data_IF_156308785234
#
_entry.id   IF_156308785234
#
_cell.length_a   1.000
_cell.length_b   1.000
_cell.length_c   1.000
_cell.angle_alpha   90.00
_cell.angle_beta   90.00
_cell.angle_gamma   90.00
#
_symmetry.space_group_name_H-M   'P 1'
#
loop_
_entity.id
_entity.type
_entity.pdbx_description
1 polymer ?
#
# COMPACT_ATOMS: atom_id res chain seq x y z
N UNK A 1 24.33 -12.95 -6.69
CA UNK A 1 24.47 -11.17 -7.39
C UNK A 1 24.03 -11.21 -8.66
N UNK A 2 24.37 -12.42 -9.95
CA UNK A 2 24.04 -12.35 -10.92
C UNK A 2 22.52 -12.55 -10.81
N UNK A 3 21.69 -13.94 -10.35
CA UNK A 3 20.39 -14.24 -10.16
C UNK A 3 19.35 -13.27 -9.75
N UNK A 4 19.76 -12.54 -8.23
CA UNK A 4 19.11 -11.15 -7.44
C UNK A 4 19.27 -10.00 -8.96
N UNK A 5 20.37 -9.51 -9.89
CA UNK A 5 19.59 -8.72 -11.27
C UNK A 5 18.97 -9.10 -11.47
N UNK A 6 18.95 -10.41 -12.36
CA UNK A 6 18.14 -10.90 -13.13
C UNK A 6 16.60 -11.09 -12.36
N UNK A 7 16.22 -11.60 -11.65
CA UNK A 7 15.40 -11.41 -10.71
C UNK A 7 14.67 -10.36 -10.56
N UNK A 8 15.20 -9.07 -9.90
CA UNK A 8 14.77 -7.65 -10.28
C UNK A 8 14.96 -6.94 -11.23
N UNK A 9 15.46 -7.57 -12.34
CA UNK A 9 15.24 -6.80 -13.93
C UNK A 9 13.20 -7.08 -14.04
N UNK A 10 13.32 -8.61 -14.04
CA UNK A 10 12.17 -9.12 -14.12
C UNK A 10 11.14 -8.61 -13.29
N UNK A 11 11.36 -8.66 -11.96
CA UNK A 11 10.37 -7.80 -11.20
C UNK A 11 9.91 -6.43 -11.73
N UNK A 12 10.88 -6.10 -12.01
CA UNK A 12 11.21 -4.48 -12.29
C UNK A 12 9.92 -3.91 -13.49
N UNK A 13 10.30 -4.76 -14.74
CA UNK A 13 10.27 -4.67 -16.29
C UNK A 13 8.49 -5.19 -15.80
N UNK A 14 8.40 -6.53 -15.17
CA UNK A 14 7.19 -6.97 -15.19
C UNK A 14 5.91 -5.77 -14.16
N UNK A 15 6.29 -4.86 -13.32
CA UNK A 15 5.72 -3.99 -12.05
C UNK A 15 5.69 -2.85 -13.90
N UNK A 16 6.59 -2.09 -14.27
CA UNK A 16 6.44 -1.09 -15.38
C UNK A 16 5.65 -1.03 -16.12
N UNK A 17 5.39 -2.55 -16.18
CA UNK A 17 4.10 -2.80 -17.73
C UNK A 17 2.59 -3.04 -16.99
N UNK A 18 2.58 -2.53 -16.11
CA UNK A 18 1.45 -2.65 -15.47
C UNK A 18 1.09 -3.60 -14.27
N UNK A 19 2.14 -4.74 -14.11
CA UNK A 19 1.75 -5.34 -13.08
C UNK A 19 1.72 -4.91 -11.75
N UNK A 20 0.93 -5.89 -10.70
CA UNK A 20 1.02 -5.33 -9.30
C UNK A 20 2.34 -5.91 -8.72
N UNK A 21 3.05 -4.93 -8.21
CA UNK A 21 4.47 -5.34 -7.42
C UNK A 21 4.78 -6.75 -6.66
N UNK A 22 3.64 -6.95 -5.68
CA UNK A 22 3.83 -8.20 -5.15
C UNK A 22 3.82 -9.66 -6.12
N UNK A 23 2.41 -9.27 -6.82
CA UNK A 23 2.24 -10.50 -7.86
C UNK A 23 3.57 -10.94 -8.78
N UNK A 24 4.33 -9.17 -9.39
CA UNK A 24 5.26 -9.79 -9.45
C UNK A 24 6.83 -10.48 -9.07
N UNK A 25 6.51 -9.99 -7.87
CA UNK A 25 7.73 -10.86 -6.42
C UNK A 25 7.28 -12.28 -6.49
N UNK A 26 6.56 -12.33 -6.33
CA UNK A 26 5.59 -14.02 -6.37
C UNK A 26 6.40 -14.79 -7.12
N UNK A 27 6.01 -14.02 -8.58
CA UNK A 27 6.71 -14.92 -9.80
C UNK A 27 7.90 -14.66 -10.02
N UNK A 28 8.52 -13.81 -9.99
CA UNK A 28 9.79 -13.49 -9.65
C UNK A 28 10.97 -14.81 -9.11
N UNK A 29 10.14 -14.75 -7.39
CA UNK A 29 10.87 -15.87 -6.76
C UNK A 29 10.57 -17.35 -7.11
N UNK A 30 9.29 -17.38 -7.98
CA UNK A 30 9.08 -18.61 -8.21
C UNK A 30 9.90 -18.95 -9.21
N UNK A 31 10.64 -18.29 -10.48
CA UNK A 31 11.20 -18.27 -11.27
C UNK A 31 12.92 -18.14 -11.29
N UNK A 32 13.14 -17.60 -10.37
CA UNK A 32 14.56 -17.85 -9.47
C UNK A 32 14.40 -18.48 -7.77
N UNK A 33 13.83 -20.17 -7.96
CA UNK A 33 13.88 -20.85 -6.52
C UNK A 33 15.17 -20.61 -5.85
N UNK A 34 16.21 -20.71 -6.34
CA UNK A 34 17.99 -20.78 -5.71
C UNK A 34 18.22 -19.31 -4.80
N UNK A 35 17.03 -18.40 -5.01
CA UNK A 35 17.80 -17.30 -4.08
C UNK A 35 17.38 -17.39 -2.44
N UNK A 36 18.21 -17.36 -1.40
CA UNK A 36 17.96 -17.53 -0.44
C UNK A 36 17.14 -16.89 0.33
N UNK A 37 16.33 -16.76 1.25
CA UNK A 37 15.56 -15.42 2.07
C UNK A 37 16.55 -14.18 1.93
N UNK A 38 17.65 -14.18 2.41
CA UNK A 38 18.47 -12.78 2.80
C UNK A 38 18.56 -12.13 0.86
N UNK A 39 18.82 -12.76 0.12
CA UNK A 39 18.81 -12.50 -1.39
C UNK A 39 17.73 -11.90 -2.00
N UNK A 40 16.50 -12.52 -1.62
CA UNK A 40 14.88 -12.04 -2.00
C UNK A 40 14.58 -10.65 -1.42
N UNK A 41 15.15 -10.71 0.01
CA UNK A 41 15.64 -9.47 0.89
C UNK A 41 15.89 -8.36 -0.20
N UNK A 42 17.61 -8.54 -0.86
CA UNK A 42 17.62 -7.59 -1.61
C UNK A 42 17.03 -7.56 -2.69
N UNK A 43 16.48 -8.42 -3.33
CA UNK A 43 15.82 -7.69 -4.57
C UNK A 43 14.58 -7.60 -4.03
N UNK A 44 13.79 -7.38 -2.99
CA UNK A 44 12.80 -6.42 -3.22
C UNK A 44 13.57 -4.99 -2.51
N UNK A 45 14.79 -4.70 -1.56
CA UNK A 45 15.14 -3.48 -1.60
C UNK A 45 15.61 -2.43 -2.61
N UNK A 46 16.18 -3.31 -3.88
CA UNK A 46 15.73 -2.87 -5.55
C UNK A 46 15.29 -2.64 -5.89
N UNK A 47 14.24 -3.44 -5.95
CA UNK A 47 12.98 -2.89 -6.44
C UNK A 47 11.83 -1.78 -6.12
N UNK A 48 11.85 -1.70 -4.69
CA UNK A 48 11.22 -0.79 -3.67
C UNK A 48 12.16 1.06 -4.18
N UNK A 49 13.55 0.46 -3.73
CA UNK A 49 14.37 1.96 -4.11
C UNK A 49 14.01 2.42 -5.71
N UNK A 50 14.38 1.54 -6.34
CA UNK A 50 14.25 1.29 -8.17
C UNK A 50 12.80 2.43 -8.36
N UNK A 51 11.83 2.09 -7.45
CA UNK A 51 10.01 2.41 -8.21
C UNK A 51 10.22 3.66 -7.03
N UNK A 52 11.25 3.91 -6.21
CA UNK A 52 10.64 5.41 -5.40
C UNK A 52 11.50 6.14 -6.25
N UNK A 53 12.80 5.92 -6.62
CA UNK A 53 13.64 6.92 -7.30
C UNK A 53 13.50 6.71 -9.08
N UNK A 54 12.42 6.13 -9.04
CA UNK A 54 11.90 5.88 -11.10
C UNK A 54 12.55 6.96 -11.41
N UNK A 55 11.86 8.56 -10.81
CA UNK A 55 11.82 9.09 -12.35
C UNK A 55 13.67 10.04 -12.23
N UNK A 56 14.09 9.96 -11.52
CA UNK A 56 15.69 9.88 -11.13
C UNK A 56 16.49 9.20 -11.82
N UNK A 57 16.25 7.80 -11.95
CA UNK A 57 16.75 6.69 -12.63
C UNK A 57 16.68 7.12 -13.94
N UNK A 58 15.41 7.26 -14.80
CA UNK A 58 15.02 7.39 -16.06
C UNK A 58 15.66 8.98 -16.62
N UNK A 59 15.90 9.88 -15.45
CA UNK A 59 16.28 10.97 -15.99
C UNK A 59 18.23 10.89 -16.52
N UNK A 60 18.76 10.09 -15.53
CA UNK A 60 19.92 9.41 -15.68
C UNK A 60 20.18 8.42 -16.40
N UNK A 61 19.60 7.65 -16.61
CA UNK A 61 19.06 6.97 -17.92
C UNK A 61 19.36 7.47 -19.55
N UNK A 62 18.34 8.63 -19.43
CA UNK A 62 17.84 9.30 -20.42
C UNK A 62 19.68 9.86 -21.01
N UNK A 63 20.23 10.29 -20.05
CA UNK A 63 21.73 11.06 -20.28
C UNK A 63 22.63 10.25 -20.98
N UNK A 64 22.83 8.83 -20.13
CA UNK A 64 23.72 8.49 -20.16
C UNK A 64 23.65 7.10 -21.58
N UNK A 65 22.58 7.13 -22.10
CA UNK A 65 22.27 6.64 -23.74
C UNK A 65 22.16 7.67 -24.47
N UNK A 66 22.78 7.72 -25.68
CA UNK A 66 22.74 7.93 -27.67
C UNK A 66 21.19 7.83 -27.86
N UNK A 67 20.72 7.00 -27.58
CA UNK A 67 19.56 5.65 -27.96
C UNK A 67 18.68 5.41 -27.07
N UNK A 68 17.52 5.54 -26.78
CA UNK A 68 16.72 4.67 -25.78
C UNK A 68 17.03 2.95 -25.93
N UNK A 69 16.91 2.93 -24.99
CA UNK A 69 16.81 0.77 -25.02
C UNK A 69 15.50 0.54 -25.45
N UNK A 70 15.48 -0.13 -26.80
CA UNK A 70 14.04 -0.86 -27.08
C UNK A 70 13.76 -1.99 -26.39
N UNK A 71 14.37 -3.14 -25.86
CA UNK A 71 14.42 -4.04 -25.15
C UNK A 71 14.28 -4.05 -23.94
N UNK A 72 12.88 -3.99 -23.36
CA UNK A 72 12.06 -4.16 -21.91
C UNK A 72 13.26 -4.61 -20.76
N UNK A 73 13.59 -5.81 -21.09
CA UNK A 73 14.40 -6.48 -19.95
C UNK A 73 15.71 -6.16 -20.05
N UNK A 74 16.04 -5.46 -20.67
CA UNK A 74 17.54 -4.33 -20.45
C UNK A 74 17.57 -3.30 -20.11
N UNK A 75 16.35 -2.50 -20.42
CA UNK A 75 16.34 -1.14 -20.09
C UNK A 75 15.84 -1.79 -18.40
N UNK A 76 15.04 -2.18 -17.86
CA UNK A 76 14.99 -2.56 -16.67
C UNK A 76 16.40 -3.20 -15.69
N UNK A 77 17.04 -4.21 -16.54
CA UNK A 77 18.77 -4.32 -15.92
C UNK A 77 19.14 -2.87 -16.18
N UNK A 78 19.42 -2.03 -17.01
CA UNK A 78 20.34 -1.02 -16.52
C UNK A 78 19.64 -0.30 -15.12
N UNK A 79 18.18 0.08 -14.98
CA UNK A 79 17.84 1.20 -13.96
C UNK A 79 18.08 0.11 -12.36
N UNK A 80 17.90 -1.98 -12.61
CA UNK A 80 18.65 -1.98 -11.59
C UNK A 80 20.07 -2.16 -11.17
N UNK A 81 20.97 -1.99 -12.29
CA UNK A 81 22.28 -1.49 -11.67
C UNK A 81 22.09 0.10 -11.23
N UNK A 82 21.70 0.75 -12.04
CA UNK A 82 21.79 2.32 -11.40
C UNK A 82 21.34 2.35 -10.14
N UNK A 83 20.42 1.67 -10.08
CA UNK A 83 19.41 1.78 -8.46
C UNK A 83 20.40 1.15 -7.34
N UNK A 84 21.42 -0.15 -7.75
CA UNK A 84 22.21 -0.83 -6.73
C UNK A 84 23.40 0.14 -6.95
N UNK A 85 23.91 0.92 -7.77
CA UNK A 85 25.35 1.82 -7.66
C UNK A 85 24.94 2.66 -6.48
N UNK A 86 23.57 3.26 -6.79
CA UNK A 86 23.28 4.33 -5.59
C UNK A 86 22.99 3.83 -4.19
N UNK A 87 22.11 2.93 -4.18
CA UNK A 87 20.94 2.58 -2.73
C UNK A 87 21.53 1.28 -2.15
N UNK A 88 22.56 0.64 -2.70
CA UNK A 88 22.97 -0.21 -1.78
C UNK A 88 24.52 -0.38 -1.30
N UNK A 89 25.03 -1.42 -0.47
CA UNK A 89 26.33 -0.98 -0.12
C UNK A 89 26.93 -2.00 -0.93
N UNK A 90 26.65 -2.91 -2.04
CA UNK A 90 26.86 -3.63 -3.03
C UNK A 90 28.56 -2.89 -3.72
N UNK A 91 29.89 -4.07 -4.00
CA UNK A 91 30.78 -2.74 -4.52
C UNK A 91 30.86 -3.08 -5.87
N UNK A 92 31.18 -1.65 -6.27
CA UNK A 92 30.09 -1.30 -7.51
C UNK A 92 31.18 -2.25 -8.77
N UNK A 93 32.11 -2.47 -8.95
CA UNK A 93 32.69 -3.52 -9.92
C UNK A 93 31.90 -4.82 -9.87
N UNK A 94 31.36 -5.55 -9.11
CA UNK A 94 30.53 -6.42 -8.86
C UNK A 94 29.24 -6.18 -9.51
N UNK A 95 28.87 -5.35 -8.83
CA UNK A 95 27.50 -4.59 -10.16
C UNK A 95 27.31 -4.60 -11.41
N UNK A 96 28.71 -3.95 -11.62
CA UNK A 96 29.05 -3.95 -13.40
C UNK A 96 29.19 -5.26 -13.97
N UNK A 97 29.99 -5.88 -13.08
CA UNK A 97 30.61 -7.50 -13.71
C UNK A 97 29.33 -8.48 -14.15
N UNK A 98 28.68 -8.04 -13.15
CA UNK A 98 26.90 -8.73 -12.96
C UNK A 98 26.21 -8.49 -13.99
N UNK A 99 26.07 -7.31 -14.10
CA UNK A 99 25.11 -6.68 -14.92
C UNK A 99 25.57 -7.00 -16.44
N UNK A 100 26.13 -7.22 -17.18
CA UNK A 100 27.33 -7.24 -18.02
C UNK A 100 26.92 -8.81 -17.97
N UNK A 101 27.01 -9.87 -17.67
CA UNK A 101 27.02 -11.33 -17.81
C UNK A 101 24.92 -11.38 -17.94
N UNK A 102 24.41 -10.37 -16.63
CA UNK A 102 22.80 -10.73 -16.92
C UNK A 102 22.60 -10.36 -18.28
N UNK A 103 22.72 -9.43 -19.16
CA UNK A 103 22.49 -9.11 -20.28
C UNK A 103 22.58 -10.18 -21.17
N UNK A 104 23.55 -10.81 -21.13
CA UNK A 104 23.82 -12.36 -22.13
C UNK A 104 22.48 -13.14 -21.57
N UNK A 105 22.37 -13.59 -19.93
CA UNK A 105 21.41 -14.30 -19.75
C UNK A 105 20.28 -13.83 -20.25
N UNK A 106 19.81 -12.38 -20.45
CA UNK A 106 18.79 -12.00 -20.83
C UNK A 106 18.53 -12.04 -22.62
N UNK A 107 19.62 -12.60 -23.48
CA UNK A 107 19.68 -13.17 -24.23
C UNK A 107 20.01 -12.20 -25.74
N UNK A 108 20.88 -10.89 -24.91
CA UNK A 108 21.37 -9.67 -25.50
C UNK A 108 22.62 -10.10 -25.04
N UNK A 109 23.47 -10.78 -25.92
CA UNK A 109 25.48 -11.01 -25.85
C UNK A 109 25.42 -9.61 -26.53
N UNK A 110 25.25 -9.20 -27.18
CA UNK A 110 25.38 -7.77 -28.37
C UNK A 110 25.28 -6.49 -27.03
N UNK A 111 24.76 -6.58 -26.47
CA UNK A 111 24.56 -5.47 -25.60
C UNK A 111 25.40 -5.05 -23.98
N UNK A 112 26.36 -5.91 -23.87
CA UNK A 112 27.48 -6.12 -22.92
C UNK A 112 28.53 -4.93 -22.73
N UNK A 113 28.33 -4.55 -24.11
CA UNK A 113 29.47 -3.20 -24.17
C UNK A 113 28.56 -2.13 -24.05
N UNK A 114 27.52 -2.02 -24.14
CA UNK A 114 26.45 -0.95 -23.56
C UNK A 114 25.99 -0.65 -22.14
N UNK A 115 26.17 -2.04 -21.58
CA UNK A 115 25.63 -1.96 -20.18
C UNK A 115 26.80 -1.89 -19.43
N UNK A 116 28.08 -2.07 -19.93
CA UNK A 116 29.05 -1.56 -19.05
C UNK A 116 29.58 -0.08 -19.46
N UNK A 117 29.84 0.51 -20.22
CA UNK A 117 29.45 1.77 -20.79
C UNK A 117 28.59 2.62 -19.96
N UNK A 118 27.61 2.42 -19.99
CA UNK A 118 26.58 3.03 -19.35
C UNK A 118 27.03 3.16 -17.58
N UNK A 119 27.04 1.38 -17.17
CA UNK A 119 27.45 1.72 -15.91
C UNK A 119 28.43 2.27 -15.36
N UNK A 120 29.64 1.97 -15.80
CA UNK A 120 30.95 2.74 -15.94
C UNK A 120 30.90 4.28 -16.09
N UNK A 121 30.18 4.66 -16.78
CA UNK A 121 29.97 6.24 -16.86
C UNK A 121 29.53 6.79 -16.17
N UNK A 122 28.36 6.00 -15.88
CA UNK A 122 27.29 6.69 -14.25
C UNK A 122 28.54 6.81 -13.08
N UNK A 123 29.65 5.65 -13.22
CA UNK A 123 30.44 6.35 -11.73
C UNK A 123 31.26 7.06 -12.06
N UNK A 124 31.66 7.61 -13.55
CA UNK A 124 32.47 8.65 -13.38
C UNK A 124 31.84 10.11 -13.05
N UNK A 125 30.54 9.77 -13.55
CA UNK A 125 29.70 11.44 -13.95
C UNK A 125 28.87 11.25 -12.57
N UNK A 126 28.48 10.66 -11.83
CA UNK A 126 27.70 10.70 -10.31
C UNK A 126 27.07 11.57 -10.16
N UNK A 127 27.97 12.49 -9.62
CA UNK A 127 27.99 13.90 -9.39
C UNK A 127 27.07 14.80 -9.93
N UNK A 128 27.70 14.98 -11.04
CA UNK A 128 27.13 15.77 -12.38
C UNK A 128 25.79 15.29 -12.95
N UNK A 129 25.53 13.78 -12.77
CA UNK A 129 24.33 13.55 -13.05
C UNK A 129 23.39 13.45 -12.14
N UNK A 130 23.70 13.05 -11.10
CA UNK A 130 23.04 13.54 -9.57
C UNK A 130 22.00 15.32 -9.68
N UNK A 131 23.00 16.21 -9.64
CA UNK A 131 22.37 17.85 -10.12
C UNK A 131 21.46 17.86 -11.52
N UNK A 132 21.82 17.54 -12.56
CA UNK A 132 21.33 17.63 -14.06
C UNK A 132 20.32 17.02 -14.23
N UNK A 133 19.84 16.10 -13.39
CA UNK A 133 18.60 15.13 -13.51
C UNK A 133 17.67 15.22 -12.71
N UNK A 134 17.89 16.79 -11.60
CA UNK A 134 16.66 17.17 -10.83
C UNK A 134 15.99 18.17 -11.57
N UNK A 135 16.32 18.00 -12.84
CA UNK A 135 15.67 19.14 -13.57
C UNK A 135 13.86 18.57 -13.82
N UNK A 136 13.41 17.56 -13.95
CA UNK A 136 11.89 17.24 -13.93
C UNK A 136 11.48 17.44 -12.23
N UNK A 137 9.93 17.49 -12.78
CA UNK A 137 9.34 17.23 -11.56
C UNK A 137 9.30 15.41 -11.07
N UNK A 138 9.30 15.18 -11.69
CA UNK A 138 9.43 13.52 -11.79
C UNK A 138 10.71 13.19 -11.02
N UNK A 139 12.31 13.59 -11.54
CA UNK A 139 12.98 13.34 -10.67
C UNK A 139 13.54 13.70 -9.51
N UNK A 140 12.86 15.02 -9.23
CA UNK A 140 12.90 15.98 -7.71
C UNK A 140 12.09 15.39 -6.70
N UNK A 141 11.13 14.94 -7.16
CA UNK A 141 9.93 14.19 -6.48
C UNK A 141 9.71 12.81 -6.55
N UNK A 142 10.26 12.06 -7.29
CA UNK A 142 9.88 10.79 -7.31
C UNK A 142 8.06 10.25 -7.20
N UNK A 143 7.94 10.94 -8.27
CA UNK A 143 6.10 10.93 -8.84
C UNK A 143 6.02 11.32 -10.25
N UNK A 144 5.13 10.91 -10.82
CA UNK A 144 4.65 11.60 -12.25
C UNK A 144 4.28 12.58 -12.02
N UNK A 145 4.34 13.74 -13.28
CA UNK A 145 3.97 14.86 -13.40
C UNK A 145 2.11 15.54 -13.14
N UNK A 146 1.61 14.20 -13.31
CA UNK A 146 0.20 14.69 -13.42
C UNK A 146 -0.21 14.14 -11.65
N UNK A 147 0.25 13.58 -11.19
CA UNK A 147 0.16 13.12 -9.87
C UNK A 147 0.56 14.73 -9.10
N UNK A 148 1.98 15.01 -9.20
CA UNK A 148 2.15 16.15 -8.16
C UNK A 148 1.18 17.63 -9.31
N UNK A 149 0.96 17.42 -10.12
CA UNK A 149 -0.18 18.13 -10.65
C UNK A 149 -1.62 18.54 -9.30
N UNK A 150 -2.02 17.18 -9.38
CA UNK A 150 -3.11 16.93 -8.73
C UNK A 150 -3.00 17.37 -7.77
N UNK A 151 -2.51 16.66 -6.82
CA UNK A 151 -1.82 17.24 -5.27
C UNK A 151 -1.83 18.88 -5.49
N UNK A 152 -1.04 19.48 -6.30
CA UNK A 152 -1.26 20.77 -6.07
C UNK A 152 -2.24 21.60 -6.11
N UNK A 153 -3.24 21.41 -7.11
CA UNK A 153 -4.34 21.52 -7.02
C UNK A 153 -5.36 21.62 -5.58
N UNK A 154 -4.71 20.05 -5.31
CA UNK A 154 -6.05 20.01 -4.15
C UNK A 154 -5.70 19.95 -3.09
N UNK A 155 -4.17 20.56 -2.78
CA UNK A 155 -3.78 20.62 -1.37
C UNK A 155 -2.62 21.75 -1.43
N UNK A 156 -2.94 23.03 -1.90
CA UNK A 156 -1.57 23.78 -2.75
C UNK A 156 -0.82 24.35 -1.31
N UNK A 157 -1.41 24.27 -0.04
CA UNK A 157 -0.47 24.95 1.03
C UNK A 157 0.43 23.15 1.30
N UNK A 158 0.18 21.86 0.65
CA UNK A 158 0.60 20.60 1.72
C UNK A 158 1.41 19.67 0.73
N UNK A 159 0.99 19.52 -0.10
CA UNK A 159 1.24 19.03 -1.39
C UNK A 159 2.37 18.30 -0.92
N UNK A 160 3.80 19.35 -1.02
CA UNK A 160 5.05 19.21 -0.74
C UNK A 160 5.74 17.89 0.46
N UNK A 161 4.65 18.50 1.51
CA UNK A 161 4.77 17.41 2.88
C UNK A 161 4.00 16.26 2.40
N UNK A 162 3.23 15.84 1.65
CA UNK A 162 2.40 14.41 1.37
C UNK A 162 3.56 13.92 0.50
N UNK A 163 4.31 14.99 -0.48
CA UNK A 163 5.25 14.21 -1.37
C UNK A 163 6.37 13.83 -0.34
N UNK A 164 6.84 14.27 0.47
CA UNK A 164 8.39 14.12 1.37
C UNK A 164 7.58 13.04 2.44
N UNK A 165 6.25 13.28 3.24
CA UNK A 165 5.81 11.85 3.82
C UNK A 165 5.98 10.50 2.88
N UNK A 166 5.62 10.55 2.00
CA UNK A 166 5.67 9.34 1.03
C UNK A 166 6.73 8.56 0.29
N UNK A 167 7.94 9.87 0.60
CA UNK A 167 9.08 9.40 -0.51
C UNK A 167 10.27 8.61 1.06
N UNK A 168 9.59 8.89 2.02
CA UNK A 168 10.27 8.26 3.91
C UNK A 168 9.70 6.47 3.68
N UNK A 169 10.85 6.45 4.29
CA UNK A 169 10.36 4.41 4.62
C UNK A 169 9.50 4.24 5.47
N UNK A 170 8.27 3.70 5.12
CA UNK A 170 6.84 3.52 5.82
C UNK A 170 7.38 2.71 7.44
N UNK A 171 6.48 3.47 8.09
CA UNK A 171 6.60 2.85 9.86
C UNK A 171 6.04 1.61 10.15
N UNK A 172 6.23 0.99 11.11
CA UNK A 172 5.75 -0.15 11.16
C UNK A 172 5.02 -0.33 12.59
N UNK A 173 3.96 0.01 12.30
CA UNK A 173 2.35 -0.01 13.61
C UNK A 173 1.92 -1.32 14.04
N UNK A 174 1.90 -1.65 15.22
CA UNK A 174 1.37 -2.64 15.34
C UNK A 174 -0.31 -2.06 16.12
N UNK A 175 -0.97 -2.52 15.75
CA UNK A 175 -2.01 -2.94 16.42
C UNK A 175 -2.53 -4.16 17.86
N UNK A 176 -2.31 -3.72 18.97
CA UNK A 176 -2.60 -4.36 20.28
C UNK A 176 -3.67 -4.75 20.00
N UNK A 177 -3.69 -6.21 20.49
CA UNK A 177 -5.65 -6.75 20.72
C UNK A 177 -5.96 -6.81 21.95
N UNK A 178 -6.52 -5.85 22.61
CA UNK A 178 -6.83 -5.19 23.49
C UNK A 178 -8.13 -6.33 24.42
N UNK A 179 -8.21 -7.18 23.47
CA UNK A 179 -9.12 -8.42 24.22
C UNK A 179 -8.24 -9.82 24.96
N UNK A 180 -7.15 -9.68 24.17
CA UNK A 180 -5.95 -10.82 24.82
C UNK A 180 -4.50 -9.91 25.80
N UNK A 181 -4.41 -8.62 25.58
CA UNK A 181 -3.53 -8.23 26.34
C UNK A 181 -3.70 -6.75 26.67
N UNK A 182 -2.53 -5.80 27.07
CA UNK A 182 -2.73 -4.46 27.17
C UNK A 182 -1.60 -3.71 26.12
N UNK A 183 -1.43 -2.54 26.17
CA UNK A 183 -0.56 -1.74 25.68
C UNK A 183 0.57 -2.16 26.63
N UNK A 184 0.71 -1.29 27.73
CA UNK A 184 1.82 -1.59 28.55
C UNK A 184 2.50 -2.92 28.80
N UNK A 185 1.61 -4.20 28.57
CA UNK A 185 2.19 -5.09 28.79
C UNK A 185 2.93 -5.75 27.13
N UNK A 186 2.21 -4.96 26.11
CA UNK A 186 2.75 -5.34 24.56
C UNK A 186 4.33 -4.65 24.81
N UNK A 187 4.08 -2.73 25.35
CA UNK A 187 5.39 -2.40 25.76
C UNK A 187 6.48 -2.59 26.40
N UNK A 188 6.25 -3.39 27.71
CA UNK A 188 7.16 -4.20 28.08
C UNK A 188 8.02 -5.46 27.78
N UNK A 189 6.94 -6.18 26.81
CA UNK A 189 7.58 -7.41 25.97
C UNK A 189 8.21 -7.19 25.02
N UNK A 190 8.09 -6.04 24.19
CA UNK A 190 9.19 -5.00 23.04
C UNK A 190 10.42 -4.86 23.59
N UNK A 191 10.43 -3.67 24.98
CA UNK A 191 11.08 -3.57 25.41
C UNK A 191 12.43 -4.96 26.15
N UNK A 192 11.45 -6.04 26.75
CA UNK A 192 12.09 -7.20 26.91
C UNK A 192 13.26 -8.09 25.78
N UNK A 193 12.69 -7.83 24.40
CA UNK A 193 12.79 -8.44 23.28
C UNK A 193 14.40 -7.34 22.67
N UNK A 194 13.90 -6.12 22.91
CA UNK A 194 15.52 -5.00 22.95
C UNK A 194 14.74 -4.36 21.87
N UNK A 195 13.25 -4.18 21.47
CA UNK A 195 12.83 -3.71 20.51
C UNK A 195 12.22 -1.95 20.89
N UNK A 196 13.06 -1.41 20.48
CA UNK A 196 12.03 0.19 21.08
C UNK A 196 10.94 0.55 20.14
N UNK A 197 9.66 0.87 21.12
CA UNK A 197 8.34 1.03 20.57
C UNK A 197 7.90 2.54 21.20
N UNK A 198 7.32 3.03 20.13
CA UNK A 198 6.62 4.24 20.55
C UNK A 198 4.78 3.66 20.59
N UNK A 199 4.44 4.19 21.50
CA UNK A 199 2.98 4.25 21.71
C UNK A 199 2.28 5.67 20.77
N UNK A 200 1.69 5.35 20.06
CA UNK A 200 0.44 6.24 19.65
C UNK A 200 -0.89 6.62 19.84
N UNK A 201 -1.23 5.94 20.76
CA UNK A 201 -2.77 6.40 21.34
C UNK A 201 -3.34 5.08 21.14
N UNK A 202 -4.67 4.97 21.61
CA UNK A 202 -5.33 3.66 21.86
C UNK A 202 -5.10 2.03 21.49
N UNK A 203 -4.65 1.69 20.48
CA UNK A 203 -3.97 -0.05 20.48
C UNK A 203 -2.57 0.33 19.30
N UNK A 204 -2.47 1.57 18.93
CA UNK A 204 -1.06 1.91 18.08
C UNK A 204 0.06 1.86 18.55
N UNK A 205 0.92 1.15 18.49
CA UNK A 205 2.33 0.86 18.92
C UNK A 205 3.29 0.71 17.77
N UNK A 206 4.14 2.12 17.23
CA UNK A 206 4.89 2.29 16.39
C UNK A 206 6.25 1.61 16.89
N UNK A 207 6.93 0.77 15.90
CA UNK A 207 8.22 0.10 15.87
C UNK A 207 9.23 0.32 14.56
N UNK A 208 10.63 0.11 14.91
CA UNK A 208 11.57 -0.20 13.80
C UNK A 208 11.24 -1.38 13.12
N UNK A 209 10.97 -0.97 11.74
CA UNK A 209 10.59 -1.91 10.86
C UNK A 209 11.13 -3.59 10.83
N UNK A 210 11.33 -4.20 11.10
CA UNK A 210 11.49 -5.73 11.08
C UNK A 210 10.97 -6.96 10.36
N UNK A 211 11.00 -8.16 10.08
CA UNK A 211 10.57 -9.57 9.91
C UNK A 211 9.27 -9.73 10.74
N UNK A 212 8.21 -9.46 10.43
CA UNK A 212 7.06 -9.88 11.49
C UNK A 212 7.01 -11.35 12.50
N UNK A 213 7.84 -12.40 11.96
CA UNK A 213 8.59 -13.63 12.16
C UNK A 213 9.05 -12.74 13.79
N UNK A 214 9.79 -11.85 14.10
CA UNK A 214 10.48 -11.04 14.99
C UNK A 214 10.00 -10.54 16.07
N UNK A 215 8.43 -10.38 15.61
CA UNK A 215 7.63 -9.09 16.49
C UNK A 215 6.86 -10.20 17.26
N UNK A 216 7.32 -10.12 18.29
CA UNK A 216 6.78 -10.91 19.93
C UNK A 216 5.23 -10.44 19.96
N UNK A 217 4.43 -11.35 20.10
CA UNK A 217 2.94 -12.06 20.36
C UNK A 217 2.51 -12.02 18.93
N UNK A 218 3.03 -11.61 18.03
CA UNK A 218 2.58 -12.07 16.71
C UNK A 218 2.27 -13.28 16.39
N UNK A 219 2.37 -14.11 16.27
CA UNK A 219 2.31 -15.50 16.42
C UNK A 219 1.11 -15.88 17.03
N UNK A 220 1.24 -15.39 18.09
CA UNK A 220 0.21 -15.12 19.54
C UNK A 220 -0.86 -14.66 19.33
N UNK A 221 -1.43 -14.20 18.20
CA UNK A 221 -2.66 -13.19 18.21
C UNK A 221 -2.89 -12.14 19.02
N UNK A 222 -1.59 -11.79 20.03
CA UNK A 222 -1.43 -10.32 20.95
C UNK A 222 -1.30 -9.37 20.24
N UNK A 223 -0.65 -9.13 19.21
CA UNK A 223 -0.54 -8.01 18.28
C UNK A 223 -1.05 -8.57 16.57
N UNK A 224 -1.36 -6.90 15.76
CA UNK A 224 -1.14 -7.40 14.15
C UNK A 224 -0.31 -6.48 13.83
N UNK A 225 -0.26 -6.57 12.50
CA UNK A 225 0.75 -5.36 11.92
C UNK A 225 -0.45 -4.65 11.17
N UNK A 226 -0.54 -3.09 11.55
CA UNK A 226 -1.69 -2.75 10.74
C UNK A 226 -1.40 -1.13 11.13
N UNK A 227 -1.29 -0.09 9.83
CA UNK A 227 -0.63 0.84 9.78
C UNK A 227 -2.02 2.06 10.98
N UNK A 228 -1.36 2.79 11.75
CA UNK A 228 -2.00 3.60 12.92
C UNK A 228 -3.31 4.90 11.60
N UNK A 229 -2.88 4.97 10.91
CA UNK A 229 -3.79 5.40 10.16
C UNK A 229 -5.18 4.52 9.89
N UNK A 230 -4.82 3.18 9.58
CA UNK A 230 -6.11 2.35 9.16
C UNK A 230 -6.67 2.06 10.32
N UNK A 231 -6.07 2.04 11.78
CA UNK A 231 -6.44 1.73 13.00
C UNK A 231 -7.92 2.57 13.20
N UNK A 232 -8.39 3.79 12.36
CA UNK A 232 -9.39 4.77 12.89
C UNK A 232 -10.64 3.82 12.32
N UNK A 233 -10.52 3.26 11.18
CA UNK A 233 -11.91 2.40 11.23
C UNK A 233 -12.59 2.01 12.06
N UNK A 234 -12.46 0.97 12.61
CA UNK A 234 -12.89 0.37 13.87
C UNK A 234 -13.69 1.45 14.75
N UNK A 235 -12.68 2.72 15.32
CA UNK A 235 -13.18 3.45 16.02
C UNK A 235 -14.59 3.96 15.88
N UNK A 236 -14.21 4.77 14.06
CA UNK A 236 -14.99 5.77 13.65
C UNK A 236 -16.52 5.11 13.14
N UNK A 237 -16.19 4.08 12.70
CA UNK A 237 -17.38 3.04 12.87
C UNK A 237 -18.82 3.09 14.09
N UNK A 238 -17.97 3.48 15.15
CA UNK A 238 -19.27 3.40 15.94
C UNK A 238 -19.40 1.67 16.55
N UNK A 239 -18.95 0.79 16.63
CA UNK A 239 -19.32 -0.47 16.55
C UNK A 239 -19.66 -0.65 18.07
N UNK A 240 -20.92 -1.63 18.75
CA UNK A 240 -21.44 -2.47 20.02
C UNK A 240 -21.29 -3.55 20.01
N UNK A 241 -21.06 -4.38 21.03
CA UNK A 241 -21.48 -5.62 21.36
C UNK A 241 -23.16 -6.18 20.98
N UNK A 242 -23.22 -7.23 20.25
CA UNK A 242 -24.34 -7.87 19.68
C UNK A 242 -24.98 -7.07 18.01
N UNK A 243 -23.84 -6.12 17.88
CA UNK A 243 -24.27 -5.94 16.36
C UNK A 243 -24.27 -6.46 15.16
N UNK A 244 -25.21 -6.59 14.30
CA UNK A 244 -24.51 -7.44 13.28
C UNK A 244 -23.63 -6.21 12.01
N UNK A 245 -22.77 -6.56 11.60
CA UNK A 245 -21.68 -5.81 10.75
C UNK A 245 -21.26 -6.48 9.73
N UNK A 246 -21.51 -6.08 8.33
CA UNK A 246 -20.33 -5.84 7.12
C UNK A 246 -19.38 -5.30 7.16
N UNK A 247 -17.87 -6.04 6.35
CA UNK A 247 -17.00 -5.59 6.61
C UNK A 247 -17.04 -5.98 4.65
N UNK A 248 -17.30 -4.62 3.73
CA UNK A 248 -17.22 -5.18 3.09
C UNK A 248 -15.74 -4.50 2.23
N UNK A 249 -15.42 -5.31 0.95
CA UNK A 249 -13.75 -5.73 0.66
C UNK A 249 -12.94 -5.84 1.63
N UNK A 250 -13.36 -6.91 2.58
CA UNK A 250 -13.16 -7.39 3.44
C UNK A 250 -11.05 -7.60 3.61
N UNK A 251 -10.88 -8.41 2.39
CA UNK A 251 -9.39 -9.25 2.25
C UNK A 251 -8.12 -7.56 2.55
N UNK A 252 -7.46 -7.58 3.71
CA UNK A 252 -7.08 -9.08 3.61
C UNK A 252 -6.66 -9.63 5.45
N UNK A 253 -8.13 -8.92 5.89
CA UNK A 253 -8.94 -9.06 6.98
C UNK A 253 -8.19 -8.07 8.66
N UNK A 254 -7.53 -7.67 8.13
CA UNK A 254 -7.13 -6.23 8.91
C UNK A 254 -7.98 -5.66 9.69
N UNK A 255 -8.90 -5.03 8.80
CA UNK A 255 -10.27 -4.35 9.82
C UNK A 255 -10.96 -5.30 10.34
N UNK A 256 -11.74 -6.49 9.07
CA UNK A 256 -12.11 -7.46 10.21
C UNK A 256 -12.05 -7.92 11.60
N UNK A 257 -10.94 -8.46 11.84
CA UNK A 257 -10.05 -8.60 13.14
C UNK A 257 -9.96 -7.40 14.10
N UNK A 258 -9.89 -5.96 13.91
CA UNK A 258 -10.18 -5.06 14.38
C UNK A 258 -11.58 -4.87 14.63
N UNK A 259 -12.33 -4.71 14.26
CA UNK A 259 -13.88 -4.84 14.45
C UNK A 259 -14.52 -5.79 15.55
N UNK A 260 -13.62 -7.09 15.36
CA UNK A 260 -14.06 -7.98 16.30
C UNK A 260 -13.41 -7.73 17.27
N UNK A 261 -11.94 -7.71 17.68
CA UNK A 261 -11.47 -7.07 18.80
C UNK A 261 -11.77 -6.20 19.44
N UNK A 262 -12.59 -5.24 19.09
CA UNK A 262 -13.30 -3.79 19.82
C UNK A 262 -14.77 -4.26 20.28
N UNK A 263 -15.51 -5.55 19.54
CA UNK A 263 -17.27 -5.81 19.91
C UNK A 263 -17.44 -7.21 19.69
N UNK A 264 -18.02 -7.39 20.46
CA UNK A 264 -18.34 -9.09 20.50
C UNK A 264 -20.34 -8.51 18.95
N UNK A 265 -19.29 -8.99 18.30
CA UNK A 265 -20.36 -8.95 17.19
C UNK A 265 -20.32 -9.68 16.37
N UNK A 266 -21.79 -10.02 15.13
CA UNK A 266 -22.60 -10.92 14.18
C UNK A 266 -21.27 -10.37 12.62
N UNK A 267 -19.64 -10.60 12.69
CA UNK A 267 -19.38 -10.06 11.31
C UNK A 267 -19.70 -10.98 10.15
N UNK A 268 -19.77 -10.37 8.83
CA UNK A 268 -19.85 -10.93 7.85
C UNK A 268 -18.96 -9.96 7.31
N UNK A 269 -17.72 -10.55 6.44
CA UNK A 269 -16.48 -10.38 5.63
C UNK A 269 -16.60 -10.93 4.52
N UNK A 270 -16.94 -9.93 3.65
CA UNK A 270 -16.91 -10.27 1.99
C UNK A 270 -16.42 -9.22 1.60
N UNK A 271 -15.84 -10.13 0.55
CA UNK A 271 -14.95 -10.23 -0.95
C UNK A 271 -15.03 -10.44 -2.28
N UNK A 272 -14.78 -9.89 -3.21
CA UNK A 272 -15.04 -10.50 -4.52
C UNK A 272 -13.80 -11.74 -4.83
N UNK A 273 -12.99 -11.67 -4.19
CA UNK A 273 -12.14 -12.71 -4.34
C UNK A 273 -11.45 -13.93 -3.28
N UNK A 274 -12.13 -15.13 -3.65
CA UNK A 274 -12.06 -16.22 -2.58
C UNK A 274 -10.41 -16.24 -2.38
N UNK A 275 -9.86 -16.51 -3.06
CA UNK A 275 -8.19 -16.96 -2.44
C UNK A 275 -7.70 -14.99 -1.42
N UNK A 276 -8.53 -14.58 -1.84
CA UNK A 276 -8.49 -13.40 -0.82
C UNK A 276 -8.82 -13.64 0.70
N UNK A 277 -10.10 -14.11 0.59
CA UNK A 277 -10.81 -14.54 1.41
C UNK A 277 -10.16 -15.38 2.48
N UNK A 278 -9.51 -16.89 1.71
CA UNK A 278 -8.96 -17.48 2.97
C UNK A 278 -7.48 -16.34 3.57
N UNK A 279 -6.76 -15.63 3.05
CA UNK A 279 -5.78 -14.64 4.56
C UNK A 279 -6.80 -13.79 5.29
N UNK A 280 -8.04 -13.67 4.68
CA UNK A 280 -9.14 -12.95 6.16
C UNK A 280 -9.38 -14.55 7.19
N UNK A 281 -9.61 -15.47 6.60
CA UNK A 281 -9.81 -16.84 7.36
C UNK A 281 -8.35 -17.31 8.54
N UNK A 282 -6.81 -17.76 7.63
CA UNK A 282 -5.12 -17.71 8.02
C UNK A 282 -5.41 -16.35 9.00
N UNK A 283 -5.83 -15.19 9.33
CA UNK A 283 -5.21 -14.19 10.32
C UNK A 283 -6.35 -13.97 11.33
N UNK A 284 -7.74 -14.54 10.97
CA UNK A 284 -9.09 -14.63 11.98
C UNK A 284 -8.28 -15.98 13.05
N UNK A 285 -8.10 -16.73 12.67
CA UNK A 285 -7.66 -18.31 13.08
C UNK A 285 -6.22 -17.87 13.88
N UNK A 286 -5.22 -17.12 13.44
CA UNK A 286 -4.57 -16.98 14.25
C UNK A 286 -5.03 -15.68 15.57
N UNK A 287 -5.79 -14.76 15.01
CA UNK A 287 -6.58 -13.71 16.43
C UNK A 287 -7.18 -14.79 17.10
N UNK A 288 -7.70 -15.70 16.74
CA UNK A 288 -8.58 -16.33 18.04
C UNK A 288 -10.11 -16.04 17.64
N UNK A 289 -10.19 -15.49 16.09
CA UNK A 289 -11.91 -14.23 16.03
C UNK A 289 -12.45 -15.21 15.29
N UNK A 290 -13.28 -14.99 15.12
CA UNK A 290 -14.62 -15.60 13.94
C UNK A 290 -15.29 -14.22 13.30
N UNK A 291 -15.83 -14.91 12.04
CA UNK A 291 -16.96 -14.15 11.05
C UNK A 291 -16.99 -15.07 9.98
N UNK A 292 -17.74 -14.49 9.55
CA UNK A 292 -18.67 -15.44 8.18
C UNK A 292 -17.88 -14.56 7.40
N UNK A 293 -17.74 -15.73 6.56
CA UNK A 293 -16.88 -15.12 5.19
C UNK A 293 -17.62 -15.19 3.99
N UNK A 294 -18.35 -14.53 2.85
CA UNK A 294 -18.74 -14.33 1.88
C UNK A 294 -17.94 -13.63 0.76
N UNK A 295 -18.07 -14.47 -0.35
CA UNK A 295 -17.53 -14.46 -1.89
C UNK A 295 -18.91 -13.40 -2.56
N UNK A 296 -18.52 -12.35 -2.96
CA UNK A 296 -19.21 -11.61 -3.73
C UNK A 296 -19.04 -9.99 -3.90
N UNK A 297 -19.66 -10.00 -5.05
CA UNK A 297 -19.82 -8.30 -5.64
C UNK A 297 -20.53 -7.24 -4.38
N UNK A 298 -19.91 -6.45 -3.37
CA UNK A 298 -20.68 -5.69 -2.40
C UNK A 298 -21.54 -4.72 -3.30
N UNK A 299 -21.50 -5.04 -4.89
CA UNK A 299 -22.28 -3.89 -5.33
C UNK A 299 -23.48 -4.65 -6.20
N UNK A 300 -23.65 -6.22 -5.57
CA UNK A 300 -24.60 -6.84 -6.11
C UNK A 300 -25.24 -7.70 -4.90
N UNK A 301 -26.05 -6.95 -4.03
CA UNK A 301 -26.15 -7.82 -2.61
C UNK A 301 -27.53 -8.96 -2.95
N UNK A 302 -28.36 -9.16 -4.33
CA UNK A 302 -28.21 -10.18 -4.13
C UNK A 302 -27.71 -11.76 -4.35
N UNK A 303 -26.47 -11.59 -4.77
CA UNK A 303 -25.32 -12.70 -5.02
C UNK A 303 -25.08 -13.27 -3.81
N UNK A 304 -24.73 -12.46 -2.38
CA UNK A 304 -24.32 -13.19 -1.41
C UNK A 304 -25.47 -12.16 -0.11
N UNK A 305 -26.23 -11.73 -0.19
CA UNK A 305 -27.06 -11.19 0.91
C UNK A 305 -27.77 -12.12 1.62
N UNK A 306 -28.15 -12.41 2.95
CA UNK A 306 -29.20 -13.48 3.40
C UNK A 306 -30.29 -12.84 4.03
N UNK A 307 -30.70 -11.68 3.46
CA UNK A 307 -32.31 -10.78 3.60
C UNK A 307 -32.24 -10.35 5.39
N UNK A 308 -30.86 -10.48 6.06
CA UNK A 308 -30.90 -10.10 7.33
C UNK A 308 -30.45 -8.59 6.77
N UNK A 309 -30.71 -7.44 7.61
CA UNK A 309 -29.99 -6.01 7.34
C UNK A 309 -29.15 -5.81 8.92
N UNK A 310 -27.79 -4.94 8.39
CA UNK A 310 -27.00 -4.67 9.46
C UNK A 310 -26.77 -3.50 9.75
N UNK A 311 -26.57 -3.62 11.07
CA UNK A 311 -26.28 -2.28 12.28
C UNK A 311 -25.08 -1.16 11.25
N UNK A 312 -24.20 -1.98 11.42
CA UNK A 312 -23.12 -1.17 10.74
C UNK A 312 -22.48 -1.33 9.88
N UNK A 313 -21.62 -1.27 8.56
CA UNK A 313 -21.08 -1.50 7.48
C UNK A 313 -19.90 -0.54 7.00
N UNK A 314 -19.07 -1.57 6.98
CA UNK A 314 -17.41 -0.60 7.04
C UNK A 314 -17.34 -1.01 5.26
N UNK A 315 -17.16 -0.37 4.56
CA UNK A 315 -16.70 -0.86 3.13
C UNK A 315 -15.23 0.59 2.83
N UNK A 316 -14.54 -1.11 3.50
CA UNK A 316 -12.90 -0.14 2.92
C UNK A 316 -12.96 -0.02 1.23
N UNK A 317 -13.51 0.84 0.77
CA UNK A 317 -13.28 0.65 -0.88
C UNK A 317 -12.05 0.43 -1.48
N UNK A 318 -12.02 -0.27 -2.89
CA UNK A 318 -11.03 -0.43 -3.64
C UNK A 318 -10.94 1.37 -4.04
N UNK A 319 -9.34 1.43 -4.23
CA UNK A 319 -8.36 3.12 -4.72
C UNK A 319 -7.31 2.56 -5.33
N UNK A 320 -7.06 3.92 -5.73
CA UNK A 320 -5.95 4.51 -6.28
C UNK A 320 -4.69 4.08 -5.43
N UNK A 321 -5.03 3.68 -4.32
CA UNK A 321 -3.93 3.46 -3.24
C UNK A 321 -3.12 4.56 -3.13
N UNK A 322 -2.96 5.75 -3.12
CA UNK A 322 -2.36 6.59 -3.69
C UNK A 322 -1.79 7.48 -2.20
N UNK A 323 -2.59 6.89 -0.77
CA UNK A 323 -2.34 7.71 0.14
C UNK A 323 -0.82 6.79 1.18
N UNK A 324 -1.01 5.09 0.47
CA UNK A 324 0.12 3.93 0.62
C UNK A 324 1.08 4.03 -0.14
N UNK A 325 1.22 4.87 -1.14
CA UNK A 325 2.36 4.86 -2.15
C UNK A 325 3.82 4.86 -1.71
N UNK A 326 4.16 4.74 -0.05
CA UNK A 326 5.64 4.92 0.16
C UNK A 326 5.76 2.95 0.54
N UNK A 327 4.29 2.46 0.83
CA UNK A 327 4.59 1.21 0.98
C UNK A 327 4.45 -0.27 -0.49
N UNK A 328 3.32 1.02 -1.45
CA UNK A 328 3.24 0.10 -2.65
C UNK A 328 3.72 1.62 -3.69
N UNK A 329 4.99 1.49 -3.77
CA UNK A 329 5.47 2.59 -4.99
C UNK A 329 5.39 2.73 -6.48
N UNK A 330 5.12 1.12 -6.48
CA UNK A 330 4.65 1.11 -7.99
C UNK A 330 3.16 1.49 -8.37
N UNK A 331 2.51 1.86 -7.51
CA UNK A 331 1.02 2.54 -8.09
C UNK A 331 1.05 3.72 -8.21
N UNK A 332 2.44 4.48 -8.01
CA UNK A 332 3.18 5.90 -8.22
C UNK A 332 2.99 6.03 -9.72
N UNK A 333 3.64 4.80 -10.70
CA UNK A 333 3.70 4.85 -12.11
C UNK A 333 2.57 3.88 -12.67
N UNK A 334 1.95 3.10 -11.80
CA UNK A 334 1.35 2.16 -12.98
C UNK A 334 -0.32 2.89 -12.97
N UNK A 335 -0.63 3.96 -12.15
CA UNK A 335 -1.81 4.66 -11.78
C UNK A 335 -1.58 5.97 -13.07
N UNK A 336 -3.04 6.39 -13.54
CA UNK A 336 -3.04 6.92 -14.71
C UNK A 336 -4.36 8.35 -14.33
N UNK A 337 -4.28 9.47 -14.74
CA UNK A 337 -5.14 10.18 -14.26
C UNK A 337 -6.66 9.63 -14.36
N UNK A 338 -6.81 8.78 -15.70
CA UNK A 338 -8.42 8.69 -16.21
C UNK A 338 -8.43 7.29 -15.39
N UNK A 339 -8.08 6.83 -14.34
CA UNK A 339 -8.04 5.56 -13.97
C UNK A 339 -9.07 6.39 -11.84
N UNK A 340 -9.06 7.53 -12.00
CA UNK A 340 -9.39 8.04 -10.86
C UNK A 340 -10.93 8.40 -10.65
N UNK A 341 -11.21 8.30 -12.11
CA UNK A 341 -12.67 8.61 -12.47
C UNK A 341 -13.39 7.19 -12.27
N UNK A 342 -12.76 5.95 -12.77
CA UNK A 342 -13.01 4.65 -13.11
C UNK A 342 -13.18 4.33 -11.17
N UNK A 343 -12.36 4.30 -10.61
CA UNK A 343 -12.26 4.39 -9.30
C UNK A 343 -13.12 4.77 -8.51
N UNK A 344 -13.73 6.25 -8.49
CA UNK A 344 -14.68 6.90 -8.06
C UNK A 344 -16.27 6.14 -8.39
N UNK A 345 -16.23 6.10 -10.06
CA UNK A 345 -17.48 5.17 -10.48
C UNK A 345 -17.46 3.81 -9.87
N UNK A 346 -16.38 2.78 -9.68
CA UNK A 346 -17.23 1.88 -8.88
C UNK A 346 -17.33 2.23 -7.41
N UNK A 347 -16.62 2.90 -6.80
CA UNK A 347 -16.76 3.34 -5.28
C UNK A 347 -18.38 3.90 -5.29
N UNK A 348 -19.04 4.54 -6.29
CA UNK A 348 -20.29 5.07 -6.54
C UNK A 348 -21.24 3.94 -6.30
N UNK A 349 -20.98 2.89 -7.18
CA UNK A 349 -21.64 1.32 -6.96
C UNK A 349 -21.65 0.70 -5.75
N UNK A 350 -20.21 0.47 -5.63
CA UNK A 350 -20.54 -0.21 -4.08
C UNK A 350 -20.81 0.19 -2.90
N UNK A 351 -20.81 1.47 -2.84
CA UNK A 351 -21.79 2.76 -1.74
C UNK A 351 -23.20 2.32 -2.70
N UNK A 352 -23.94 1.98 -3.37
CA UNK A 352 -25.34 2.21 -3.65
C UNK A 352 -25.60 0.47 -3.16
N UNK A 353 -24.57 -0.13 -3.65
CA UNK A 353 -24.98 -1.39 -3.04
C UNK A 353 -25.11 -2.02 -1.94
N UNK A 354 -24.14 -1.26 -0.80
CA UNK A 354 -24.23 -2.19 0.43
C UNK A 354 -24.89 -0.92 1.45
N UNK A 355 -25.46 -0.02 0.63
CA UNK A 355 -26.62 1.25 0.83
C UNK A 355 -27.90 0.39 0.92
N UNK A 356 -28.09 -0.74 0.53
CA UNK A 356 -29.15 -1.62 0.43
C UNK A 356 -29.72 -2.24 1.33
N UNK A 357 -28.71 -2.53 1.69
CA UNK A 357 -28.44 -3.65 2.96
C UNK A 357 -28.04 -3.26 4.68
N UNK A 358 -28.07 -2.26 4.53
CA UNK A 358 -28.00 -1.28 5.76
C UNK A 358 -29.54 -0.99 6.12
N UNK A 359 -29.79 -1.13 7.59
CA UNK A 359 -31.22 -0.78 8.27
C UNK A 359 -31.29 0.68 8.49
N UNK A 360 -32.52 1.15 8.56
CA UNK A 360 -32.47 2.47 9.11
C UNK A 360 -31.92 3.05 10.94
N UNK A 361 -31.46 3.64 10.10
CA UNK A 361 -30.71 4.37 11.64
C UNK A 361 -29.36 3.59 11.80
N UNK A 362 -28.98 2.35 10.60
CA UNK A 362 -27.89 2.05 10.53
C UNK A 362 -26.51 3.22 10.11
N UNK A 363 -25.40 3.00 10.70
CA UNK A 363 -24.29 3.23 10.14
C UNK A 363 -23.16 2.71 8.87
N UNK A 364 -22.78 3.45 8.23
CA UNK A 364 -21.86 3.33 7.00
C UNK A 364 -20.44 4.58 6.77
N UNK A 365 -19.34 3.49 7.24
CA UNK A 365 -18.18 3.99 7.13
C UNK A 365 -17.44 3.57 6.00
N UNK A 366 -17.42 4.68 5.47
CA UNK A 366 -16.76 4.50 3.54
C UNK A 366 -15.63 4.55 4.24
N UNK A 367 -14.43 4.07 3.53
CA UNK A 367 -12.94 4.27 3.80
C UNK A 367 -12.44 4.15 2.45
N UNK A 368 -10.79 4.86 2.16
CA UNK A 368 -10.33 4.89 1.37
C UNK A 368 -9.01 4.89 1.50
N UNK A 369 -7.82 4.39 1.02
CA UNK A 369 -6.23 4.91 1.46
C UNK A 369 -5.96 5.48 0.20
N UNK A 370 -7.08 6.55 -0.34
CA UNK A 370 -6.50 7.60 -1.47
C UNK A 370 -6.14 8.86 -0.80
N UNK A 371 -5.14 9.63 -1.43
CA UNK A 371 -5.19 11.19 -0.71
C UNK A 371 -6.08 11.83 -1.80
N UNK A 372 -6.68 11.76 -2.67
CA UNK A 372 -7.06 12.31 -3.81
C UNK A 372 -8.86 12.40 -3.72
N UNK A 373 -9.08 13.71 -3.55
CA UNK A 373 -10.49 14.35 -3.38
C UNK A 373 -11.76 13.94 -4.63
N UNK A 374 -10.96 13.40 -5.45
CA UNK A 374 -12.00 12.48 -6.36
C UNK A 374 -12.51 11.25 -6.24
N UNK A 375 -11.67 10.65 -5.32
CA UNK A 375 -11.94 8.98 -4.38
C UNK A 375 -12.91 8.94 -3.29
N UNK A 376 -12.36 10.52 -2.71
CA UNK A 376 -12.63 11.03 -1.73
C UNK A 376 -14.12 11.71 -1.05
N UNK A 377 -13.99 12.83 -0.88
CA UNK A 377 -15.29 13.59 -0.83
C UNK A 377 -16.37 14.03 -2.09
N UNK A 378 -15.56 13.74 -3.24
CA UNK A 378 -16.84 14.04 -4.40
C UNK A 378 -17.12 12.37 -4.66
N UNK A 379 -16.82 11.92 -4.43
CA UNK A 379 -17.79 10.48 -4.20
C UNK A 379 -18.69 10.40 -2.85
N UNK A 380 -18.04 10.98 -2.05
CA UNK A 380 -19.27 11.15 -1.15
C UNK A 380 -20.39 11.55 -1.50
N UNK A 381 -20.34 13.14 -1.61
CA UNK A 381 -21.03 14.02 -2.39
C UNK A 381 -21.97 13.54 -3.40
N UNK A 382 -21.10 12.87 -4.46
CA UNK A 382 -21.99 12.21 -5.58
C UNK A 382 -23.39 11.05 -4.93
N UNK A 383 -22.45 10.72 -3.59
CA UNK A 383 -23.44 9.47 -3.12
C UNK A 383 -24.90 10.48 -2.50
N UNK A 384 -24.65 11.50 -1.37
CA UNK A 384 -25.63 11.85 -0.93
C UNK A 384 -26.25 12.80 -1.39
N UNK A 385 -26.11 13.22 -2.77
CA UNK A 385 -27.05 13.63 -3.87
C UNK A 385 -27.96 12.79 -4.73
N UNK A 386 -27.88 11.34 -4.44
CA UNK A 386 -28.37 10.59 -4.93
C UNK A 386 -29.58 9.90 -4.02
N UNK A 387 -29.07 9.84 -2.92
CA UNK A 387 -29.49 9.19 -1.60
C UNK A 387 -30.33 10.28 -0.60
N UNK A 388 -31.58 10.88 -0.78
CA UNK A 388 -31.76 11.61 -0.01
C UNK A 388 -32.11 11.22 1.56
N UNK A 389 -32.22 10.02 1.89
CA UNK A 389 -32.26 8.77 2.93
C UNK A 389 -31.14 8.96 3.58
N UNK A 390 -29.89 9.65 3.26
CA UNK A 390 -28.43 9.31 3.66
C UNK A 390 -28.03 10.50 4.15
N UNK A 391 -27.90 10.62 5.44
CA UNK A 391 -26.80 12.11 6.03
C UNK A 391 -25.06 11.74 6.28
N UNK A 392 -24.52 12.43 6.24
CA UNK A 392 -23.15 12.44 6.92
C UNK A 392 -22.83 12.76 8.45
N UNK A 393 -22.29 11.89 9.19
CA UNK A 393 -22.61 12.11 10.53
C UNK A 393 -21.26 12.96 10.67
N UNK A 394 -20.94 13.66 11.90
CA UNK A 394 -19.97 14.52 12.01
C UNK A 394 -18.95 13.49 13.17
N UNK A 395 -17.56 12.94 13.14
CA UNK A 395 -16.40 12.46 14.20
C UNK A 395 -16.93 12.70 15.01
N UNK A 396 -16.34 12.29 16.25
CA UNK A 396 -15.88 12.39 17.53
C UNK A 396 -15.18 13.59 17.48
N UNK A 397 -14.88 14.04 18.95
CA UNK A 397 -14.08 15.25 19.32
C UNK A 397 -12.27 14.52 18.84
N UNK A 398 -11.53 14.75 18.51
CA UNK A 398 -10.00 13.98 18.39
C UNK A 398 -10.03 13.11 17.07
N UNK A 399 -10.97 12.92 16.55
CA UNK A 399 -10.63 12.36 14.72
C UNK A 399 -10.02 13.08 14.41
N UNK A 400 -9.75 12.66 12.60
CA UNK A 400 -8.85 13.21 12.01
C UNK A 400 -10.05 14.27 11.33
N UNK A 401 -9.64 15.36 11.11
CA UNK A 401 -10.21 16.93 10.60
C UNK A 401 -10.71 16.60 8.82
N UNK A 402 -12.09 16.52 9.25
CA UNK A 402 -12.89 15.80 7.77
C UNK A 402 -13.19 14.71 7.03
N UNK A 403 -12.41 13.93 8.31
CA UNK A 403 -12.26 12.26 8.03
C UNK A 403 -10.95 12.23 7.12
N UNK A 404 -9.97 13.28 7.28
CA UNK A 404 -8.98 13.08 6.24
C UNK A 404 -7.34 12.97 6.94
N UNK A 405 -6.76 11.61 6.95
CA UNK A 405 -5.37 11.19 7.19
C UNK A 405 -4.56 11.81 6.04
N UNK A 406 -3.66 12.60 6.31
CA UNK A 406 -2.42 13.57 5.16
C UNK A 406 -1.58 12.07 5.77
N UNK A 407 -0.81 11.60 4.74
CA UNK A 407 0.53 10.73 5.07
C UNK A 407 1.52 11.48 6.25
N UNK A 408 2.40 11.00 6.99
CA UNK A 408 2.86 11.90 7.84
C UNK A 408 4.23 10.79 8.43
N UNK A 409 4.87 11.27 9.35
CA UNK A 409 6.20 10.49 10.00
C UNK A 409 5.33 8.91 10.83
N UNK A 410 4.08 9.14 11.31
CA UNK A 410 3.17 7.38 12.10
C UNK A 410 2.48 6.79 11.21
N UNK A 411 1.54 7.67 10.30
CA UNK A 411 0.78 6.90 9.28
C UNK A 411 0.56 7.21 8.13
N UNK A 412 0.37 6.13 7.12
CA UNK A 412 -0.35 6.64 5.68
C UNK A 412 -1.07 7.55 5.75
N UNK A 413 -1.84 8.27 4.22
CA UNK A 413 -3.20 8.46 4.04
C UNK A 413 -4.28 7.75 4.04
N UNK A 414 -4.93 8.68 4.05
CA UNK A 414 -6.54 7.86 4.42
C UNK A 414 -7.45 8.64 4.65
N UNK A 415 -8.89 8.34 3.79
CA UNK A 415 -9.91 9.25 4.27
C UNK A 415 -11.03 8.28 4.90
N UNK A 416 -11.87 8.81 4.88
CA UNK A 416 -13.01 8.45 5.79
C UNK A 416 -14.43 9.45 6.13
N UNK A 417 -15.34 8.68 5.88
CA UNK A 417 -16.87 9.38 5.89
C UNK A 417 -17.88 8.13 6.37
N UNK A 418 -18.62 9.18 7.85
CA UNK A 418 -19.35 8.00 8.36
C UNK A 418 -21.21 8.82 8.01
N UNK A 419 -22.00 7.50 7.61
CA UNK A 419 -23.01 8.04 6.79
C UNK A 419 -24.43 7.33 7.71
N UNK A 420 -25.29 7.93 7.83
CA UNK A 420 -26.41 7.26 8.72
C UNK A 420 -27.60 7.35 8.22
N UNK A 421 -28.44 5.92 8.13
CA UNK A 421 -29.34 5.96 7.08
C UNK A 421 -30.54 6.56 8.27
N UNK A 422 -31.64 7.49 6.98
CA UNK A 422 -32.67 8.41 8.15
C UNK A 422 -33.79 6.78 7.64
#
# INVERSE_FOLDING_TARGET
>A
MLDIQLCAAAVLGDTLSGGNLSTAFEEGFRRHPSLSPGERAVVREICYEGLRSLGLLEAQLGKLLLTPVRHAGLRSLLLVGLAQLQFTRAKPYAIVDHAVRAAERLGQPAARGLVNAVLRNFLRRQRDLGRDAWTTPEARHGFPAWWLGRLREQYPGEWEAVVAAQNRHPPMTLRVNRRRTTVAACLERLAQAGIEARWLGEAAVRIDPRPVSEVPGFSEGLVSVQDAGAQWAARLLDVADGQRILDACAAPGGKTGHLLEVAEADVVALDNDSARLSRVRENLDRLGLRAALSCGDAADPPSWWDGRPFQRILLDAPCSASGVARRQPDVRWNRRPSDLAKFAARQGELLDGVWQVLESSGKLLYATCSVFRDENESTVEAFLARHPDARAVAFPSGSPEGGRLRPDEDHDGFFYALLEKR
#
